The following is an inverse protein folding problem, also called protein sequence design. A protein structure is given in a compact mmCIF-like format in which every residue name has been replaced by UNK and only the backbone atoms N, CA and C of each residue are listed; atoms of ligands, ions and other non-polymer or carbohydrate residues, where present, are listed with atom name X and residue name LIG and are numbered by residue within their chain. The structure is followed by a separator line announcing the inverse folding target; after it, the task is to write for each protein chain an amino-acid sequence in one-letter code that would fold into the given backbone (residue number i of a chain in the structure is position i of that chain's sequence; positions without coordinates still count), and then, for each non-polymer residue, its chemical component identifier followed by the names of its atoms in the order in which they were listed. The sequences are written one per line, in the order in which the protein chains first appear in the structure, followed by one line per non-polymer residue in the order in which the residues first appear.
data_IF_463867755673
#
_entry.id   IF_463867755673
#
_cell.length_a   1.000
_cell.length_b   1.000
_cell.length_c   1.000
_cell.angle_alpha   90.00
_cell.angle_beta   90.00
_cell.angle_gamma   90.00
#
_symmetry.space_group_name_H-M   'P 1'
#
loop_
_entity.id
_entity.type
_entity.pdbx_description
1 polymer ?
#
# COMPACT_ATOMS: atom_id res chain seq x y z
N UNK A 1 -0.35 5.15 3.14
CA UNK A 1 0.33 4.59 2.07
C UNK A 1 0.09 2.81 2.76
N UNK A 2 -0.62 2.23 1.60
CA UNK A 2 -0.61 0.42 1.90
C UNK A 2 0.46 0.14 1.03
N UNK A 3 1.81 -0.83 1.76
CA UNK A 3 2.64 -1.04 1.21
C UNK A 3 2.99 -2.05 1.35
N UNK A 4 2.67 -3.73 0.47
CA UNK A 4 2.83 -5.15 1.06
C UNK A 4 4.53 -5.58 0.23
N UNK A 5 4.99 -6.19 0.66
CA UNK A 5 6.38 -6.88 0.08
C UNK A 5 5.59 -8.14 -0.47
N UNK A 6 6.20 -7.98 -2.22
CA UNK A 6 5.84 -9.59 -2.90
C UNK A 6 7.32 -9.65 -3.75
N UNK A 7 8.34 -9.77 -2.91
CA UNK A 7 9.48 -9.87 -3.75
C UNK A 7 9.72 -10.71 -4.76
N UNK A 8 9.83 -10.82 -5.78
CA UNK A 8 9.73 -11.85 -7.24
C UNK A 8 11.69 -12.69 -7.45
N UNK A 9 11.38 -13.52 -6.27
CA UNK A 9 12.42 -14.30 -5.99
C UNK A 9 13.26 -15.04 -7.04
N UNK A 10 12.21 -15.23 -8.19
CA UNK A 10 12.67 -16.17 -9.20
C UNK A 10 12.83 -15.55 -10.32
N UNK A 11 12.52 -13.62 -10.42
CA UNK A 11 13.02 -13.14 -11.54
C UNK A 11 14.95 -12.86 -11.63
N UNK A 12 15.18 -13.33 -12.81
CA UNK A 12 16.48 -12.78 -12.89
C UNK A 12 16.89 -11.91 -12.33
N UNK A 13 16.57 -10.42 -12.71
CA UNK A 13 17.00 -9.42 -12.24
C UNK A 13 17.51 -9.29 -10.43
N UNK A 14 16.36 -10.28 -9.82
CA UNK A 14 16.60 -10.47 -8.15
C UNK A 14 17.81 -11.60 -7.79
N UNK A 15 17.63 -12.40 -9.06
CA UNK A 15 18.80 -14.30 -8.85
C UNK A 15 20.10 -13.52 -9.01
N UNK A 16 20.30 -12.18 -10.25
CA UNK A 16 21.87 -11.38 -10.50
C UNK A 16 22.22 -10.47 -8.95
N UNK A 17 21.83 -10.59 -7.92
CA UNK A 17 21.50 -9.78 -6.98
C UNK A 17 22.66 -8.47 -7.36
N UNK A 18 22.82 -7.80 -8.33
CA UNK A 18 23.55 -6.47 -8.63
C UNK A 18 22.32 -5.28 -8.21
N UNK A 19 23.56 -5.02 -7.29
CA UNK A 19 23.29 -3.03 -6.53
C UNK A 19 23.19 -1.98 -7.38
N UNK A 20 22.30 -1.14 -6.99
CA UNK A 20 22.70 0.10 -7.72
C UNK A 20 22.84 1.37 -6.60
N UNK A 21 23.65 2.24 -6.02
CA UNK A 21 23.49 3.56 -5.53
C UNK A 21 22.46 4.21 -6.21
N UNK A 22 21.48 4.22 -5.23
CA UNK A 22 19.82 5.03 -5.80
C UNK A 22 20.43 6.68 -6.16
N UNK A 23 19.95 7.29 -7.01
CA UNK A 23 20.04 8.34 -7.28
C UNK A 23 18.67 8.98 -7.69
N UNK A 24 17.75 8.33 -7.99
CA UNK A 24 16.47 8.81 -8.40
C UNK A 24 15.41 8.14 -8.55
N UNK A 25 14.14 8.58 -9.23
CA UNK A 25 12.84 7.26 -9.58
C UNK A 25 12.49 7.67 -10.57
N UNK A 26 11.75 6.49 -11.25
CA UNK A 26 11.36 6.61 -12.36
C UNK A 26 9.48 6.32 -12.34
N UNK A 27 8.45 7.00 -12.85
CA UNK A 27 7.35 6.69 -12.82
C UNK A 27 7.30 6.10 -13.86
N UNK A 28 6.53 4.77 -14.04
CA UNK A 28 5.90 4.07 -15.35
C UNK A 28 4.25 3.94 -14.94
N UNK A 29 3.86 3.20 -16.08
CA UNK A 29 3.10 2.88 -15.92
C UNK A 29 2.31 1.64 -17.30
N UNK A 30 2.04 0.29 -17.02
CA UNK A 30 2.02 -0.78 -17.18
C UNK A 30 2.26 -1.30 -19.17
N UNK A 31 1.53 -0.40 -19.50
CA UNK A 31 1.32 -0.10 -21.03
C UNK A 31 0.36 -0.90 -21.85
N UNK A 32 -0.29 -1.66 -20.80
CA UNK A 32 -1.74 -2.70 -21.01
C UNK A 32 -2.71 -2.13 -20.12
N UNK A 33 -3.88 -2.68 -20.46
CA UNK A 33 -5.41 -2.78 -19.59
C UNK A 33 -5.48 -3.27 -18.90
N UNK A 34 -4.67 -3.44 -17.71
CA UNK A 34 -4.49 -4.16 -16.60
C UNK A 34 -4.24 -3.55 -15.19
N UNK A 35 -5.84 -3.43 -14.25
CA UNK A 35 -5.00 -2.63 -13.22
C UNK A 35 -4.76 -3.88 -11.85
N UNK A 36 -4.68 -4.93 -12.19
CA UNK A 36 -4.55 -5.99 -10.90
C UNK A 36 -3.00 -6.01 -10.77
N UNK A 37 -2.20 -5.70 -10.24
CA UNK A 37 -0.93 -6.05 -10.26
C UNK A 37 -0.46 -7.12 -9.64
N UNK A 38 -1.23 -8.07 -8.75
CA UNK A 38 -0.96 -9.89 -8.82
C UNK A 38 -1.01 -10.19 -10.16
N UNK A 39 -0.97 -9.72 -11.73
CA UNK A 39 -1.28 -10.34 -12.76
C UNK A 39 0.47 -10.57 -13.10
N UNK A 40 0.79 -9.06 -12.87
CA UNK A 40 2.24 -8.88 -13.53
C UNK A 40 3.19 -10.02 -12.52
N UNK A 41 2.74 -9.37 -10.99
CA UNK A 41 3.64 -10.20 -9.88
C UNK A 41 3.60 -11.99 -9.92
N UNK A 42 2.65 -12.63 -10.18
CA UNK A 42 2.56 -13.59 -10.73
C UNK A 42 3.41 -13.94 -12.35
N UNK A 43 3.17 -13.03 -13.03
CA UNK A 43 3.67 -13.40 -14.25
C UNK A 43 5.43 -13.49 -14.41
N UNK A 44 5.84 -12.35 -13.59
CA UNK A 44 7.35 -11.87 -13.64
C UNK A 44 8.05 -12.72 -12.50
N UNK A 45 7.61 -13.04 -11.62
CA UNK A 45 7.96 -14.15 -10.64
C UNK A 45 8.44 -15.75 -11.30
N UNK A 46 9.25 -16.04 -12.24
CA UNK A 46 9.89 -17.18 -13.19
C UNK A 46 11.33 -16.79 -13.62
N UNK A 47 11.95 -17.71 -13.39
CA UNK A 47 13.24 -17.84 -13.87
C UNK A 47 13.58 -17.53 -15.50
N UNK A 48 12.41 -18.08 -16.12
CA UNK A 48 12.45 -18.05 -17.67
C UNK A 48 11.88 -16.62 -17.73
N UNK A 49 11.62 -15.61 -17.08
CA UNK A 49 10.67 -14.11 -17.11
C UNK A 49 12.59 -13.15 -17.75
N UNK A 50 12.68 -12.85 -18.27
CA UNK A 50 13.92 -11.94 -19.07
C UNK A 50 14.01 -10.87 -19.69
N UNK A 51 12.45 -10.08 -19.86
CA UNK A 51 11.92 -8.85 -20.18
C UNK A 51 11.69 -7.59 -19.65
N UNK A 52 11.45 -8.25 -17.95
CA UNK A 52 11.99 -6.52 -17.55
C UNK A 52 11.87 -6.86 -15.62
N UNK A 53 12.27 -6.34 -15.09
CA UNK A 53 11.70 -6.36 -13.46
C UNK A 53 11.76 -4.73 -12.82
N UNK A 54 10.73 -4.41 -12.16
CA UNK A 54 10.65 -3.37 -12.06
C UNK A 54 10.60 -3.05 -10.15
N UNK A 55 10.89 -2.52 -9.51
CA UNK A 55 10.80 -2.27 -8.01
C UNK A 55 9.36 -2.41 -7.40
N UNK A 56 8.35 -1.76 -7.80
CA UNK A 56 7.17 -1.59 -7.21
C UNK A 56 6.14 -1.76 -8.39
N UNK A 57 5.01 -2.55 -7.99
CA UNK A 57 3.59 -2.04 -9.08
C UNK A 57 2.68 -1.74 -7.88
N UNK A 58 2.07 -0.73 -8.36
CA UNK A 58 1.28 0.12 -7.95
C UNK A 58 -0.34 -0.59 -8.22
N UNK A 59 -1.32 -1.45 -7.41
CA UNK A 59 -2.71 -1.46 -8.18
C UNK A 59 -4.02 -0.99 -8.75
N UNK A 60 -4.35 -1.17 -9.55
CA UNK A 60 -5.44 0.01 -10.11
C UNK A 60 -6.42 0.58 -9.42
N UNK A 61 -7.09 -1.33 -8.86
CA UNK A 61 -8.14 -1.46 -7.67
C UNK A 61 -8.23 -0.67 -6.38
N UNK A 62 -7.25 -0.75 -6.20
CA UNK A 62 -6.97 -0.16 -4.68
C UNK A 62 -5.64 0.71 -4.19
N UNK A 63 -4.56 1.05 -4.81
CA UNK A 63 -3.69 1.64 -4.85
C UNK A 63 -2.80 0.69 -3.76
N UNK A 64 -3.13 -0.48 -3.33
CA UNK A 64 -1.89 -1.25 -3.02
C UNK A 64 -0.46 -1.44 -3.70
N UNK A 65 0.08 -0.95 -2.90
CA UNK A 65 1.70 -0.84 -3.35
C UNK A 65 2.40 -2.21 -2.92
N UNK A 66 3.23 -3.13 -4.39
CA UNK A 66 3.61 -4.13 -3.91
C UNK A 66 5.16 -4.10 -4.43
N UNK A 67 6.16 -4.27 -3.74
CA UNK A 67 7.11 -4.05 -3.69
C UNK A 67 7.82 -5.26 -4.20
N UNK A 68 8.33 -5.42 -5.65
CA UNK A 68 8.35 -6.41 -5.93
C UNK A 68 10.05 -6.78 -6.45
N UNK A 69 11.12 -6.32 -5.85
CA UNK A 69 12.57 -5.58 -5.85
C UNK A 69 13.03 -4.88 -4.62
N UNK A 70 14.07 -5.58 -4.09
CA UNK A 70 14.15 -4.37 -3.41
C UNK A 70 15.01 -3.37 -3.90
N UNK A 71 14.35 -2.25 -3.05
CA UNK A 71 15.13 -0.91 -3.42
C UNK A 71 16.51 -0.44 -3.99
N UNK A 72 17.54 -1.04 -3.47
CA UNK A 72 18.67 -0.84 -3.69
C UNK A 72 19.03 -1.67 -5.26
N UNK A 73 18.76 -2.84 -5.50
CA UNK A 73 18.88 -3.54 -6.47
C UNK A 73 18.57 -2.96 -7.97
N UNK A 74 19.65 -3.61 -8.62
CA UNK A 74 19.25 -3.07 -10.19
C UNK A 74 18.20 -3.16 -11.00
N UNK A 75 17.12 -2.65 -11.66
CA UNK A 75 15.91 -3.20 -12.01
C UNK A 75 16.33 -3.42 -13.87
N UNK A 76 15.61 -4.03 -14.28
CA UNK A 76 15.29 -3.99 -15.82
C UNK A 76 14.37 -3.22 -16.25
N UNK A 77 13.91 -1.82 -16.60
CA UNK A 77 12.69 -1.23 -16.30
C UNK A 77 12.75 0.22 -17.31
N UNK A 78 13.85 0.39 -17.56
CA UNK A 78 14.53 1.72 -18.44
C UNK A 78 14.85 1.58 -19.77
N UNK A 79 14.79 0.15 -19.96
CA UNK A 79 15.60 0.05 -21.40
C UNK A 79 17.08 0.79 -21.60
N UNK A 80 17.31 1.43 -20.55
CA UNK A 80 18.71 2.49 -20.39
C UNK A 80 19.21 2.54 -18.87
N UNK A 81 20.06 3.64 -19.14
CA UNK A 81 21.37 3.65 -18.08
C UNK A 81 20.42 4.03 -16.94
N UNK A 82 18.79 4.66 -17.07
CA UNK A 82 18.66 4.74 -15.89
C UNK A 82 18.46 3.33 -14.74
N UNK A 83 18.48 2.06 -15.06
CA UNK A 83 18.28 1.03 -14.67
C UNK A 83 19.62 0.70 -13.75
N UNK A 84 20.85 1.85 -13.67
CA UNK A 84 21.98 1.52 -12.91
C UNK A 84 21.40 2.84 -11.64
N UNK A 85 20.51 3.45 -12.11
CA UNK A 85 20.27 4.84 -10.76
C UNK A 85 19.11 5.04 -10.46
N UNK A 86 17.89 4.76 -11.02
CA UNK A 86 16.83 4.87 -10.58
C UNK A 86 15.58 4.34 -10.21
N UNK A 87 15.13 3.77 -9.59
CA UNK A 87 14.18 2.81 -8.57
C UNK A 87 13.23 3.43 -9.85
N UNK A 88 12.08 1.90 -10.08
CA UNK A 88 11.29 2.33 -10.95
C UNK A 88 10.11 1.78 -10.57
N UNK A 89 8.93 2.46 -10.82
CA UNK A 89 7.72 1.85 -9.97
C UNK A 89 6.47 2.42 -11.25
N UNK A 90 5.56 0.65 -11.30
CA UNK A 90 4.68 0.67 -12.13
C UNK A 90 3.34 0.92 -11.66
N UNK A 91 2.86 1.75 -12.21
CA UNK A 91 1.35 2.15 -11.89
C UNK A 91 0.29 1.57 -13.07
N UNK A 92 -0.57 0.62 -12.19
CA UNK A 92 -1.48 -0.17 -13.01
C UNK A 92 -2.62 0.61 -13.56
N UNK A 93 -3.13 -0.15 -14.78
CA UNK A 93 -4.07 0.67 -16.04
C UNK A 93 -5.46 0.41 -15.56
N UNK A 94 -6.43 1.44 -15.57
CA UNK A 94 -7.55 1.17 -16.25
C UNK A 94 -8.03 -0.16 -17.18
N UNK A 95 -9.00 -1.22 -16.90
CA UNK A 95 -9.52 -2.32 -17.87
C UNK A 95 -10.53 -1.74 -18.44
N UNK A 96 -11.09 -0.18 -18.93
CA UNK A 96 -11.78 0.08 -19.81
C UNK A 96 -10.83 0.76 -20.89
N UNK A 97 -9.86 0.88 -21.21
CA UNK A 97 -9.39 1.11 -21.91
C UNK A 97 -8.97 0.02 -22.91
N UNK A 98 -8.65 0.45 -24.38
CA UNK A 98 -8.26 -0.29 -25.20
C UNK A 98 -7.12 0.35 -26.12
N UNK A 99 -6.20 -0.37 -26.32
CA UNK A 99 -4.54 0.78 -27.16
C UNK A 99 -4.96 0.65 -28.32
N UNK A 100 -4.77 1.46 -29.00
CA UNK A 100 -5.04 1.58 -30.69
C UNK A 100 -3.39 1.70 -31.58
N UNK A 101 -2.09 1.87 -30.61
CA UNK A 101 -1.24 2.29 -31.05
C UNK A 101 -0.08 2.45 -29.67
N UNK A 102 0.82 2.67 -29.80
CA UNK A 102 1.93 2.09 -28.65
C UNK A 102 1.67 3.11 -27.94
N UNK A 103 0.99 4.91 -28.20
CA UNK A 103 0.77 5.67 -26.18
C UNK A 103 -1.01 5.67 -26.54
N UNK A 104 -1.60 6.03 -27.71
CA UNK A 104 -3.39 6.16 -28.39
C UNK A 104 -3.81 5.17 -27.74
N UNK A 105 -5.43 5.20 -27.11
CA UNK A 105 -6.27 4.39 -27.06
C UNK A 105 -8.09 4.44 -26.27
N UNK A 106 -8.16 3.74 -26.90
CA UNK A 106 -9.90 4.16 -26.94
C UNK A 106 -10.57 3.56 -25.34
N UNK A 107 -11.13 4.93 -24.94
CA UNK A 107 -11.64 4.02 -23.34
C UNK A 107 -13.07 4.53 -23.49
N UNK A 108 -13.89 3.21 -22.85
CA UNK A 108 -15.45 2.98 -22.73
C UNK A 108 -15.92 3.71 -21.61
N UNK A 109 -15.08 3.96 -21.08
CA UNK A 109 -15.70 4.76 -19.31
C UNK A 109 -14.70 5.16 -18.83
N UNK A 110 -14.68 6.56 -19.08
CA UNK A 110 -13.85 8.11 -18.48
C UNK A 110 -13.82 8.10 -17.49
N UNK A 111 -15.06 8.20 -16.78
CA UNK A 111 -15.09 8.29 -14.88
C UNK A 111 -14.11 6.82 -14.46
N UNK A 112 -14.42 5.83 -14.82
CA UNK A 112 -13.86 5.01 -14.29
C UNK A 112 -12.26 4.72 -14.57
N UNK A 113 -11.90 5.40 -15.30
CA UNK A 113 -10.46 5.38 -15.79
C UNK A 113 -9.64 6.56 -15.33
N UNK A 114 -9.98 7.45 -15.19
CA UNK A 114 -9.57 8.68 -14.40
C UNK A 114 -9.83 8.05 -12.42
N UNK A 115 -10.86 7.61 -12.50
CA UNK A 115 -10.78 6.95 -10.73
C UNK A 115 -9.52 5.99 -10.60
N UNK A 116 -9.60 4.83 -11.71
CA UNK A 116 -8.16 4.51 -11.42
C UNK A 116 -6.68 5.33 -11.31
N UNK A 117 -6.59 5.76 -12.49
CA UNK A 117 -5.44 6.98 -12.93
C UNK A 117 -5.19 8.10 -11.76
N UNK A 118 -6.27 8.23 -10.55
CA UNK A 118 -6.53 9.08 -9.65
C UNK A 118 -5.76 8.11 -8.42
N UNK A 119 -6.01 7.21 -8.20
CA UNK A 119 -5.79 5.97 -7.24
C UNK A 119 -4.42 6.36 -7.22
N UNK A 120 -4.02 5.09 -8.74
CA UNK A 120 -2.59 5.27 -8.69
C UNK A 120 -1.70 6.17 -8.71
N UNK A 121 -1.78 7.32 -9.08
CA UNK A 121 -1.31 8.92 -9.13
C UNK A 121 -0.67 9.62 -7.26
N UNK A 122 -1.79 9.17 -6.39
CA UNK A 122 -2.32 9.50 -5.38
C UNK A 122 -0.91 8.34 -4.33
N UNK A 123 -1.25 7.29 -4.40
CA UNK A 123 -0.55 5.51 -3.84
C UNK A 123 0.93 6.44 -4.44
N UNK A 124 1.37 6.41 -5.78
CA UNK A 124 2.67 6.69 -6.27
C UNK A 124 3.42 8.41 -5.79
N UNK A 125 2.09 9.41 -5.22
CA UNK A 125 2.74 10.01 -4.69
C UNK A 125 3.64 9.84 -2.93
N UNK A 126 2.44 9.46 -2.61
CA UNK A 126 2.70 8.62 -1.07
C UNK A 126 4.41 7.57 -1.45
N UNK A 127 4.45 6.91 -2.14
CA UNK A 127 5.45 6.38 -2.00
C UNK A 127 7.14 6.96 -2.27
N UNK A 128 6.55 7.61 -3.48
CA UNK A 128 7.85 8.16 -4.24
C UNK A 128 8.07 9.56 -2.66
N UNK A 129 7.35 10.10 -2.04
CA UNK A 129 7.81 10.66 -0.77
C UNK A 129 8.41 10.12 0.32
N UNK A 130 8.44 8.98 0.51
CA UNK A 130 8.65 7.90 1.24
C UNK A 130 10.31 7.35 0.59
N UNK A 131 10.11 7.26 -0.45
CA UNK A 131 11.32 6.72 -1.07
C UNK A 131 12.51 8.04 -1.22
N UNK A 132 12.08 8.88 -1.10
CA UNK A 132 13.19 10.77 -1.28
C UNK A 132 13.20 10.42 0.19
N UNK A 133 12.26 10.47 1.27
CA UNK A 133 13.08 10.78 2.33
C UNK A 133 13.92 9.95 2.73
N UNK A 134 13.76 8.09 2.10
CA UNK A 134 14.83 7.63 2.83
C UNK A 134 16.22 7.38 2.39
N UNK A 135 15.81 7.81 1.26
CA UNK A 135 17.47 8.00 0.21
C UNK A 135 18.11 9.43 -0.06
N UNK A 136 17.25 10.54 0.82
CA UNK A 136 17.59 11.72 1.01
C UNK A 136 17.99 12.45 -0.24
N UNK A 137 16.72 12.15 -1.15
CA UNK A 137 16.71 12.80 -2.35
C UNK A 137 15.66 14.09 -2.72
N UNK A 138 16.15 15.27 -3.18
CA UNK A 138 14.81 16.54 -3.16
C UNK A 138 14.42 15.88 -4.11
N UNK A 139 13.10 15.66 -4.28
CA UNK A 139 11.70 15.31 -5.23
C UNK A 139 11.96 16.48 -6.78
N UNK A 140 12.40 17.88 -6.40
CA UNK A 140 11.84 18.32 -7.61
C UNK A 140 13.47 19.21 -7.86
N UNK A 141 14.56 18.09 -7.34
CA UNK A 141 16.17 18.40 -8.09
C UNK A 141 15.99 18.02 -9.41
N UNK A 142 16.74 18.66 -10.43
CA UNK A 142 17.09 17.94 -11.81
C UNK A 142 17.05 16.31 -12.22
N UNK A 143 16.46 15.50 -12.35
CA UNK A 143 16.94 14.28 -13.10
C UNK A 143 16.51 13.43 -11.65
N UNK A 144 15.89 13.66 -10.65
CA UNK A 144 15.97 12.45 -9.33
C UNK A 144 14.31 12.69 -9.59
N UNK A 145 13.59 12.89 -10.11
CA UNK A 145 12.08 11.82 -10.66
C UNK A 145 11.78 12.72 -11.92
N UNK A 146 11.99 11.61 -12.54
CA UNK A 146 11.20 11.33 -13.74
C UNK A 146 10.35 10.29 -14.30
N UNK A 147 9.92 10.48 -15.43
CA UNK A 147 8.79 9.42 -16.22
C UNK A 147 9.64 8.84 -16.99
N UNK A 148 9.16 7.51 -17.72
CA UNK A 148 9.57 6.93 -18.94
C UNK A 148 10.02 8.32 -20.03
N UNK A 149 9.19 9.04 -20.31
CA UNK A 149 9.09 9.81 -21.62
C UNK A 149 9.81 10.82 -21.16
N UNK A 150 10.30 11.44 -20.03
CA UNK A 150 11.45 12.02 -19.88
C UNK A 150 12.69 12.07 -19.76
N UNK A 151 12.45 10.41 -19.32
CA UNK A 151 13.94 9.48 -19.23
C UNK A 151 14.21 9.33 -21.00
N UNK A 152 13.51 8.90 -21.73
CA UNK A 152 14.06 9.05 -23.01
C UNK A 152 14.56 10.02 -23.33
N UNK A 153 13.29 11.70 -23.18
CA UNK A 153 14.30 12.66 -23.71
C UNK A 153 15.86 12.97 -23.20
N UNK A 154 15.81 12.66 -22.07
CA UNK A 154 17.10 12.18 -21.13
C UNK A 154 18.57 11.74 -21.90
N UNK A 155 17.91 11.00 -22.61
CA UNK A 155 18.98 9.20 -22.94
C UNK A 155 19.15 8.62 -22.35
N UNK A 156 18.58 8.15 -20.78
CA UNK A 156 18.76 7.39 -20.03
C UNK A 156 17.55 6.55 -19.99
N UNK A 157 16.57 6.41 -20.91
CA UNK A 157 15.73 5.42 -21.29
C UNK A 157 15.26 5.02 -22.54
N UNK A 158 14.59 4.29 -23.19
CA UNK A 158 13.80 3.56 -24.58
C UNK A 158 12.61 4.84 -24.46
N UNK A 159 12.39 4.40 -25.69
CA UNK A 159 10.97 5.25 -26.36
C UNK A 159 9.67 5.05 -25.63
N UNK A 160 9.27 5.27 -24.87
CA UNK A 160 7.99 5.31 -24.37
C UNK A 160 7.15 6.71 -23.99
N UNK A 161 5.77 6.61 -23.69
CA UNK A 161 5.05 7.75 -23.44
C UNK A 161 4.53 7.71 -22.26
N UNK A 162 4.41 7.21 -21.41
CA UNK A 162 4.53 6.61 -20.28
C UNK A 162 4.99 8.00 -18.90
N UNK A 163 4.16 7.86 -17.83
CA UNK A 163 2.49 7.76 -17.95
C UNK A 163 1.85 8.51 -18.53
N UNK A 164 2.29 9.67 -19.09
CA UNK A 164 1.93 11.21 -19.36
C UNK A 164 0.98 11.25 -20.50
N UNK A 165 1.53 9.92 -21.19
CA UNK A 165 0.32 9.78 -22.52
C UNK A 165 -1.22 8.90 -21.72
N UNK A 166 -1.15 8.14 -20.21
CA UNK A 166 -2.54 8.07 -19.79
C UNK A 166 -3.15 8.97 -19.40
N UNK A 167 -2.43 10.19 -19.02
CA UNK A 167 -3.31 11.74 -18.12
C UNK A 167 -3.73 12.40 -19.16
N UNK A 168 -2.79 12.55 -20.14
CA UNK A 168 -3.11 13.60 -21.26
C UNK A 168 -4.35 13.06 -21.99
N UNK A 169 -4.57 12.18 -22.46
CA UNK A 169 -5.57 11.66 -23.33
C UNK A 169 -6.98 11.33 -22.50
N UNK A 170 -6.47 10.96 -21.15
CA UNK A 170 -8.20 11.22 -20.10
C UNK A 170 -8.05 12.50 -19.42
N UNK A 171 -7.48 13.10 -20.19
CA UNK A 171 -8.15 14.42 -19.56
C UNK A 171 -7.53 14.85 -17.91
N UNK A 172 -6.37 14.56 -17.37
CA UNK A 172 -6.53 14.69 -15.82
C UNK A 172 -6.03 15.85 -15.22
N UNK A 173 -5.40 16.42 -15.92
CA UNK A 173 -4.55 17.82 -15.29
C UNK A 173 -3.49 17.09 -14.78
N UNK A 174 -3.00 15.89 -14.82
CA UNK A 174 -1.85 15.57 -14.44
C UNK A 174 -0.54 15.96 -15.22
N UNK A 175 -0.09 16.50 -14.37
CA UNK A 175 1.96 16.77 -15.06
C UNK A 175 2.84 15.86 -14.44
N UNK A 176 4.16 16.03 -14.33
CA UNK A 176 5.36 15.53 -13.81
C UNK A 176 5.82 16.67 -13.09
N UNK A 177 5.49 17.64 -13.55
CA UNK A 177 5.87 18.65 -12.37
C UNK A 177 4.82 18.86 -11.62
N UNK A 178 3.51 18.77 -11.66
CA UNK A 178 2.46 18.57 -10.69
C UNK A 178 2.61 17.57 -9.70
N UNK A 179 3.11 15.96 -10.04
CA UNK A 179 4.08 15.12 -9.49
C UNK A 179 4.81 15.30 -8.53
N UNK A 180 6.33 16.06 -9.39
CA UNK A 180 7.21 16.17 -8.32
C UNK A 180 6.50 17.07 -6.90
N UNK A 181 5.51 18.23 -7.62
CA UNK A 181 5.38 18.83 -6.47
C UNK A 181 4.74 18.95 -5.12
N UNK A 182 3.89 17.70 -5.52
CA UNK A 182 2.91 16.90 -4.91
C UNK A 182 3.72 16.14 -3.82
N UNK A 183 4.58 15.08 -4.28
CA UNK A 183 5.82 14.59 -3.58
C UNK A 183 6.89 15.34 -2.58
N UNK A 184 6.98 16.65 -3.10
CA UNK A 184 7.72 17.38 -1.91
C UNK A 184 6.70 18.09 -0.93
N UNK A 185 5.93 18.21 -1.42
CA UNK A 185 4.02 18.62 -0.51
C UNK A 185 3.62 17.27 0.91
N UNK A 186 3.70 16.14 0.04
CA UNK A 186 3.80 14.80 0.95
C UNK A 186 5.03 14.17 1.83
N UNK A 187 6.60 14.99 1.17
CA UNK A 187 7.57 14.78 2.01
C UNK A 187 7.36 15.77 3.91
N UNK A 188 6.41 17.33 3.62
CA UNK A 188 6.54 18.26 4.47
C UNK A 188 5.13 17.82 5.44
N UNK A 189 4.39 17.18 5.13
CA UNK A 189 3.26 16.57 5.93
C UNK A 189 4.64 15.32 6.99
N UNK A 190 4.21 15.47 8.07
CA UNK A 190 4.53 14.27 8.78
C UNK A 190 3.62 13.16 8.43
N UNK A 191 3.61 12.50 7.47
CA UNK A 191 3.70 11.10 7.35
C UNK A 191 4.95 10.62 8.37
N UNK A 192 4.44 9.76 9.79
CA UNK A 192 5.09 8.80 10.64
C UNK A 192 6.54 7.99 9.30
N UNK A 193 7.85 8.51 9.89
CA UNK A 193 8.32 7.75 9.08
C UNK A 193 8.05 6.05 9.33
N UNK A 194 8.46 5.50 7.83
CA UNK A 194 8.27 4.23 8.46
C UNK A 194 9.61 3.64 9.10
N UNK A 195 9.65 3.09 10.48
CA UNK A 195 11.03 2.45 10.43
C UNK A 195 11.02 1.03 9.88
N UNK A 196 12.19 1.09 9.48
CA UNK A 196 12.49 -0.03 9.25
C UNK A 196 11.57 -1.01 7.97
N UNK A 197 11.47 -1.97 7.02
CA UNK A 197 11.75 -3.02 7.09
C UNK A 197 10.90 -3.69 6.94
N UNK A 198 9.36 -3.62 6.60
CA UNK A 198 8.13 -4.46 6.93
C UNK A 198 8.75 -5.80 5.87
N UNK A 199 9.31 -6.70 6.60
CA UNK A 199 9.24 -8.04 6.07
C UNK A 199 7.81 -8.36 6.37
N UNK A 200 6.76 -8.82 5.60
CA UNK A 200 5.88 -9.44 5.73
C UNK A 200 5.90 -10.63 6.83
N UNK A 201 5.74 -10.49 7.89
CA UNK A 201 5.74 -11.68 8.75
C UNK A 201 4.48 -12.80 8.85
N UNK A 202 4.48 -14.21 8.73
CA UNK A 202 3.49 -14.64 8.31
C UNK A 202 2.46 -14.52 9.43
N UNK A 203 1.21 -14.45 8.65
CA UNK A 203 -0.26 -14.17 9.67
C UNK A 203 -0.02 -15.21 10.86
N UNK A 204 0.39 -16.56 10.85
CA UNK A 204 1.05 -17.40 11.42
C UNK A 204 2.40 -18.28 11.26
N UNK A 205 2.69 -18.58 12.45
CA UNK A 205 4.01 -19.26 12.31
C UNK A 205 3.97 -20.75 12.26
N UNK A 206 4.34 -21.50 11.15
CA UNK A 206 4.52 -22.93 11.53
C UNK A 206 5.74 -23.53 12.40
N UNK A 207 6.44 -22.85 12.88
CA UNK A 207 7.50 -23.08 13.84
C UNK A 207 7.88 -21.56 14.55
N UNK A 208 8.44 -21.97 15.79
CA UNK A 208 8.49 -20.42 16.48
C UNK A 208 7.52 -20.01 17.11
N UNK A 209 7.65 -18.51 17.80
CA UNK A 209 6.23 -17.79 18.25
C UNK A 209 7.30 -16.42 17.92
N UNK A 210 6.14 -15.38 17.61
CA UNK A 210 6.32 -14.17 18.05
C UNK A 210 6.46 -13.41 19.53
N UNK A 211 7.09 -12.94 19.78
CA UNK A 211 7.28 -13.03 21.35
C UNK A 211 7.28 -11.46 21.59
N UNK A 212 6.49 -11.17 22.51
CA UNK A 212 5.90 -9.23 23.00
C UNK A 212 6.77 -9.53 24.18
N UNK A 213 8.13 -7.98 23.99
CA UNK A 213 8.77 -8.10 24.94
C UNK A 213 9.01 -6.09 25.14
N UNK A 214 9.33 -5.51 25.62
CA UNK A 214 9.79 -4.29 25.93
C UNK A 214 11.04 -3.98 24.97
N UNK A 215 11.97 -4.93 24.77
CA UNK A 215 13.55 -5.10 24.20
C UNK A 215 13.33 -6.77 23.44
N UNK A 216 14.20 -6.99 22.80
CA UNK A 216 15.17 -8.35 22.68
C UNK A 216 15.65 -9.06 23.62
N UNK A 217 16.07 -8.37 23.93
CA UNK A 217 17.32 -8.86 24.91
C UNK A 217 16.76 -9.26 26.26
N UNK A 218 15.43 -8.35 26.68
CA UNK A 218 14.91 -8.27 27.90
C UNK A 218 13.88 -9.47 27.99
N UNK A 219 14.25 -10.79 28.11
CA UNK A 219 13.38 -11.94 28.28
C UNK A 219 12.61 -11.84 29.55
N UNK A 220 12.55 -11.25 30.23
CA UNK A 220 11.92 -10.86 32.00
C UNK A 220 10.39 -9.91 31.67
N UNK A 221 10.83 -9.41 30.77
CA UNK A 221 9.43 -8.34 30.16
C UNK A 221 8.83 -9.17 29.14
N UNK A 222 8.77 -10.01 28.96
CA UNK A 222 8.09 -10.96 27.95
C UNK A 222 6.61 -11.39 28.71
N UNK A 223 5.62 -10.50 27.98
CA UNK A 223 4.09 -11.07 28.03
C UNK A 223 3.15 -12.21 27.80
N UNK A 224 4.32 -12.67 26.32
CA UNK A 224 3.54 -13.56 25.60
C UNK A 224 4.43 -14.09 24.60
N UNK A 225 3.87 -15.51 24.04
CA UNK A 225 4.26 -16.12 22.39
C UNK A 225 3.64 -16.86 22.13
N UNK A 226 3.50 -15.81 20.71
CA UNK A 226 1.82 -16.23 20.11
C UNK A 226 2.29 -17.06 18.26
N UNK A 227 1.62 -17.60 18.37
CA UNK A 227 1.74 -18.40 16.61
C UNK A 227 1.44 -17.36 15.80
N UNK A 228 0.11 -16.39 16.35
CA UNK A 228 -0.57 -15.95 15.23
C UNK A 228 -0.29 -14.61 15.79
N UNK A 229 0.38 -13.48 14.83
CA UNK A 229 0.62 -12.53 14.37
C UNK A 229 -0.67 -11.49 15.37
N UNK A 230 -1.32 -11.07 14.76
CA UNK A 230 -2.81 -10.77 14.98
C UNK A 230 -2.69 -10.71 16.65
N UNK A 231 -2.53 -12.10 17.25
CA UNK A 231 -2.85 -12.33 18.92
C UNK A 231 -1.47 -11.32 19.90
N UNK A 232 -0.24 -11.47 18.96
CA UNK A 232 0.98 -10.45 19.20
C UNK A 232 0.87 -9.14 19.49
N UNK A 233 0.43 -8.82 18.22
CA UNK A 233 -0.29 -7.40 18.02
C UNK A 233 -0.98 -6.20 19.15
N UNK A 234 -2.61 -7.11 19.45
CA UNK A 234 -3.09 -7.50 20.33
C UNK A 234 -2.79 -6.97 21.69
N UNK A 235 -1.81 -8.14 22.12
CA UNK A 235 -0.88 -7.66 23.64
C UNK A 235 0.10 -6.63 23.27
N UNK A 236 0.67 -6.10 22.26
CA UNK A 236 1.51 -5.25 22.45
C UNK A 236 0.39 -3.81 22.25
N UNK A 237 -0.41 -3.64 21.61
CA UNK A 237 -1.23 -2.55 21.53
C UNK A 237 -1.77 -2.43 23.29
N UNK A 238 -2.02 -3.28 24.02
CA UNK A 238 -2.64 -3.32 25.31
C UNK A 238 -1.80 -2.77 26.09
N UNK A 239 -0.51 -2.53 25.82
CA UNK A 239 1.14 -2.96 26.62
C UNK A 239 2.10 -1.59 26.01
N UNK A 240 1.91 -0.44 26.66
CA UNK A 240 2.46 0.50 26.28
C UNK A 240 4.02 0.13 26.60
N UNK A 241 5.11 0.52 25.46
CA UNK A 241 6.54 0.37 25.44
C UNK A 241 6.70 -0.91 25.06
N UNK A 242 5.69 -2.01 24.85
CA UNK A 242 6.08 -3.29 24.04
C UNK A 242 6.21 -3.38 22.67
N UNK A 243 6.67 -4.41 22.36
CA UNK A 243 6.98 -4.72 20.63
C UNK A 243 6.63 -6.31 20.67
N UNK A 244 6.14 -6.31 19.19
CA UNK A 244 6.50 -7.71 18.98
C UNK A 244 7.50 -8.12 18.49
N UNK A 245 8.46 -9.14 18.92
CA UNK A 245 9.51 -9.78 17.85
C UNK A 245 9.73 -11.24 17.24
N UNK A 246 9.74 -11.09 16.07
CA UNK A 246 10.31 -12.79 15.82
C UNK A 246 11.09 -13.67 16.22
N UNK A 247 11.58 -14.79 15.80
CA UNK A 247 12.86 -15.70 15.88
C UNK A 247 14.26 -15.19 16.50
N UNK A 248 14.38 -14.37 15.20
CA UNK A 248 15.74 -13.68 15.30
C UNK A 248 16.32 -12.50 16.01
N UNK A 249 14.86 -12.39 16.15
CA UNK A 249 14.81 -10.90 17.44
C UNK A 249 14.65 -9.37 16.28
N UNK A 250 14.11 -9.36 15.30
CA UNK A 250 13.86 -8.49 14.66
C UNK A 250 12.30 -7.88 15.41
N UNK A 251 12.18 -6.74 15.28
CA UNK A 251 10.43 -6.29 15.91
C UNK A 251 10.09 -6.18 14.28
N UNK A 252 8.78 -7.24 14.64
CA UNK A 252 7.63 -7.24 13.83
C UNK A 252 6.94 -6.18 14.12
N UNK A 253 6.63 -5.39 14.82
CA UNK A 253 5.48 -4.48 15.27
C UNK A 253 5.83 -3.84 16.45
N UNK A 254 5.67 -2.74 16.67
CA UNK A 254 5.57 -2.00 17.45
C UNK A 254 4.57 -1.16 17.59
N UNK A 255 3.42 -1.33 18.47
CA UNK A 255 2.49 -0.15 18.79
C UNK A 255 3.28 1.36 18.48
N UNK A 256 2.25 2.11 17.88
CA UNK A 256 3.00 3.50 17.50
C UNK A 256 2.55 3.88 19.19
N UNK A 257 3.59 4.76 19.70
CA UNK A 257 3.14 5.27 21.23
C UNK A 257 2.31 6.61 20.84
N UNK A 258 1.51 5.93 22.01
CA UNK A 258 -0.06 7.02 21.82
C UNK A 258 0.22 8.39 21.51
N UNK A 259 0.09 8.93 20.70
CA UNK A 259 -0.22 10.50 20.89
C UNK A 259 -0.72 10.43 21.86
N UNK A 260 -0.78 10.99 22.80
CA UNK A 260 -1.62 12.11 23.88
C UNK A 260 -2.72 12.65 23.11
N UNK A 261 -3.21 12.40 22.30
CA UNK A 261 -4.21 12.82 21.84
C UNK A 261 -4.92 13.90 22.73
N UNK A 262 -4.25 15.28 22.69
CA UNK A 262 -5.50 16.69 23.00
C UNK A 262 -6.23 16.44 21.95
N UNK A 263 -7.37 15.90 22.84
CA UNK A 263 -8.50 15.80 22.71
C UNK A 263 -8.96 17.29 21.98
N UNK A 264 -8.80 17.36 20.58
CA UNK A 264 -9.79 18.32 19.95
C UNK A 264 -11.64 17.45 19.44
N UNK A 265 -11.82 18.12 20.23
CA UNK A 265 -13.24 17.93 20.21
C UNK A 265 -14.15 17.47 18.88
N UNK A 266 -14.05 15.99 18.43
CA UNK A 266 -15.07 15.49 17.30
C UNK A 266 -16.02 15.92 17.90
N UNK A 267 -17.13 16.37 16.95
CA UNK A 267 -18.41 16.49 16.86
C UNK A 267 -18.94 15.28 17.40
N UNK A 268 -19.83 15.62 18.24
CA UNK A 268 -20.21 14.10 18.82
C UNK A 268 -21.34 13.11 17.53
N UNK A 269 -20.52 12.31 17.56
CA UNK A 269 -21.57 11.05 16.85
C UNK A 269 -23.02 11.39 17.27
N UNK A 270 -23.66 11.52 16.79
CA UNK A 270 -25.28 11.94 16.93
C UNK A 270 -25.69 10.60 16.65
N UNK A 271 -26.42 10.51 17.62
CA UNK A 271 -27.29 8.79 17.36
C UNK A 271 -28.79 8.94 16.44
N UNK A 272 -28.73 8.05 15.58
CA UNK A 272 -29.62 7.80 14.60
C UNK A 272 -30.67 6.77 14.75
N UNK A 273 -31.88 6.84 14.04
CA UNK A 273 -32.39 5.23 13.96
C UNK A 273 -32.47 4.52 12.96
N UNK A 274 -32.34 3.21 12.77
CA UNK A 274 -32.84 2.09 11.77
C UNK A 274 -33.88 1.71 12.10
N UNK A 275 -34.50 1.11 10.82
CA UNK A 275 -35.51 0.49 10.76
C UNK A 275 -34.56 -0.96 10.72
N UNK A 276 -35.19 -1.90 10.99
CA UNK A 276 -35.03 -3.34 10.91
C UNK A 276 -36.07 -4.05 10.11
N UNK A 277 -35.79 -4.64 9.06
CA UNK A 277 -36.96 -5.57 8.73
C UNK A 277 -37.43 -6.74 8.46
N UNK A 278 -35.63 -7.60 9.24
CA UNK A 278 -35.70 -8.86 8.95
C UNK A 278 -35.81 -9.26 10.59
N UNK A 279 -36.03 -10.81 10.79
CA UNK A 279 -36.75 -10.87 12.19
C UNK A 279 -34.88 -11.55 12.58
N UNK A 280 -34.64 -12.38 12.12
CA UNK A 280 -33.20 -12.52 11.82
C UNK A 280 -31.80 -12.50 12.06
N UNK A 281 -31.83 -10.84 11.86
CA UNK A 281 -30.26 -10.29 11.70
C UNK A 281 -29.29 -10.44 12.78
N UNK A 282 -28.08 -10.65 12.63
CA UNK A 282 -27.38 -11.55 14.02
C UNK A 282 -26.99 -9.96 14.51
N UNK A 283 -26.77 -10.59 15.71
CA UNK A 283 -26.07 -9.26 16.58
C UNK A 283 -24.58 -10.27 16.87
N UNK A 284 -23.41 -9.46 16.62
CA UNK A 284 -22.26 -9.90 16.68
C UNK A 284 -21.29 -9.02 17.77
N UNK A 285 -20.25 -9.87 18.63
CA UNK A 285 -18.92 -9.26 19.31
C UNK A 285 -18.42 -8.32 18.98
N UNK A 286 -18.26 -7.90 17.89
CA UNK A 286 -18.04 -6.81 17.31
C UNK A 286 -18.30 -6.47 15.80
N UNK A 287 -17.73 -5.12 15.48
CA UNK A 287 -17.63 -4.79 13.98
C UNK A 287 -17.06 -5.73 13.01
N UNK A 288 -17.80 -6.84 12.61
CA UNK A 288 -17.42 -7.56 11.21
C UNK A 288 -18.01 -8.86 11.40
N UNK A 289 -18.12 -9.25 10.32
CA UNK A 289 -18.64 -10.92 9.85
C UNK A 289 -17.50 -11.89 10.24
N UNK A 290 -16.57 -11.44 10.67
CA UNK A 290 -15.58 -12.15 11.28
C UNK A 290 -15.73 -12.23 13.36
N UNK A 291 -16.11 -11.53 13.49
CA UNK A 291 -16.62 -11.86 14.89
C UNK A 291 -17.61 -12.29 15.28
N UNK A 292 -17.34 -13.39 16.24
CA UNK A 292 -18.65 -14.74 16.50
C UNK A 292 -19.69 -13.73 16.85
N UNK A 293 -21.47 -14.42 16.55
CA UNK A 293 -22.19 -13.85 16.74
C UNK A 293 -23.05 -14.06 18.25
N UNK A 294 -23.62 -13.42 19.18
CA UNK A 294 -23.91 -13.66 20.06
C UNK A 294 -24.92 -14.70 20.18
N UNK A 295 -25.60 -15.11 19.43
CA UNK A 295 -26.98 -15.85 19.48
C UNK A 295 -27.74 -15.40 19.53
N UNK A 296 -27.93 -13.78 19.45
CA UNK A 296 -29.30 -13.40 19.62
C UNK A 296 -29.54 -12.50 18.65
N UNK A 297 -30.29 -12.12 17.99
CA UNK A 297 -31.24 -11.42 16.80
C UNK A 297 -31.87 -10.34 17.12
N UNK A 298 -31.82 -8.82 16.28
CA UNK A 298 -32.22 -7.70 16.37
C UNK A 298 -33.59 -7.90 16.73
N UNK A 299 -34.60 -8.63 15.81
CA UNK A 299 -35.73 -8.73 15.58
C UNK A 299 -36.05 -7.41 14.47
N UNK A 300 -37.45 -7.52 14.19
CA UNK A 300 -37.79 -6.50 13.65
C UNK A 300 -38.43 -5.16 14.02
N UNK A 301 -38.06 -3.97 14.20
CA UNK A 301 -37.94 -2.86 15.11
C UNK A 301 -37.26 -2.14 14.56
N UNK A 302 -37.33 -0.58 15.34
CA UNK A 302 -36.86 0.51 15.40
C UNK A 302 -35.90 0.59 16.19
N UNK A 303 -33.90 0.62 15.91
CA UNK A 303 -33.02 0.78 16.91
C UNK A 303 -32.70 2.13 16.74
N UNK A 304 -31.30 2.13 17.81
CA UNK A 304 -31.02 3.66 17.80
C UNK A 304 -29.46 3.22 17.47
N UNK A 305 -28.55 3.49 17.24
CA UNK A 305 -27.93 3.45 16.72
C UNK A 305 -26.60 4.47 17.61
N UNK A 306 -25.50 4.24 18.42
CA UNK A 306 -24.53 5.34 19.00
C UNK A 306 -23.40 5.07 18.74
N UNK A 307 -22.98 4.50 17.97
CA UNK A 307 -21.56 4.25 17.03
C UNK A 307 -21.59 3.64 15.92
N UNK A 308 -20.53 3.92 14.85
CA UNK A 308 -20.08 3.45 14.11
C UNK A 308 -18.96 2.88 14.03
N UNK A 309 -18.74 1.73 13.27
CA UNK A 309 -17.38 1.13 13.11
C UNK A 309 -16.90 0.68 11.32
N UNK A 310 -16.04 0.85 10.64
CA UNK A 310 -16.40 0.07 9.58
C UNK A 310 -15.87 -1.89 10.30
N UNK A 311 -15.74 -2.13 9.15
CA UNK A 311 -15.72 -3.81 9.15
C UNK A 311 -16.24 -4.60 8.25
N UNK A 312 -15.78 -5.86 8.72
CA UNK A 312 -15.76 -7.12 7.75
C UNK A 312 -17.09 -7.18 7.06
N UNK A 313 -17.57 -7.92 5.68
CA UNK A 313 -19.23 -8.22 5.49
C UNK A 313 -20.19 -6.76 5.17
N UNK A 314 -19.99 -5.46 5.75
CA UNK A 314 -20.52 -5.12 5.12
C UNK A 314 -19.58 -3.20 5.17
N UNK A 315 -20.74 -2.41 4.98
CA UNK A 315 -20.03 -0.99 4.52
C UNK A 315 -19.52 0.01 6.01
N UNK A 316 -20.66 -0.49 6.93
CA UNK A 316 -20.64 0.02 8.00
C UNK A 316 -21.50 -1.02 8.87
N UNK A 317 -20.63 -1.06 10.12
CA UNK A 317 -21.06 -1.67 11.45
C UNK A 317 -21.89 -0.63 12.86
N UNK A 318 -22.75 -0.91 13.06
CA UNK A 318 -23.70 0.10 13.88
C UNK A 318 -23.70 -0.75 15.48
N UNK A 319 -23.32 0.27 16.52
CA UNK A 319 -23.41 -0.48 17.83
C UNK A 319 -24.73 0.38 18.06
N UNK A 320 -25.54 -0.27 18.51
CA UNK A 320 -27.03 -0.34 19.40
C UNK A 320 -26.38 0.50 20.62
N UNK A 321 -27.94 1.47 20.89
CA UNK A 321 -27.69 1.30 22.24
C UNK A 321 -28.58 0.91 23.31
N UNK A 322 -28.77 -0.25 22.96
CA UNK A 322 -28.84 -1.95 24.12
C UNK A 322 -27.55 -2.29 24.72
N UNK A 323 -25.99 -1.62 24.05
CA UNK A 323 -25.20 -2.22 24.26
C UNK A 323 -24.40 -3.97 23.56
N UNK A 324 -25.40 -3.92 21.90
CA UNK A 324 -25.23 -4.70 21.67
C UNK A 324 -24.63 -4.29 20.45
#
# INVERSE_FOLDING_TARGET
MKLVKSILTKNPCYTAGRKIKVKGLMLHSVGCPQPKASVFIKGWNSTSYNRACVHGFIDGNDGTIYQTLPWNHRGWHAGGNANNTHIGIEMCEPACIKYTGSSSFNCSDIATARAVVKRTYEAAVELFAYLCKGYSLDPTADGVIVSHAEGYKRGIASNHGDPEHLWKQLNTGYTMDGFRKAVKAAMGTETAQPENDTTVYPEKLTSGYYRVRKTWKDSKSQLGAYRVLANAQAKADENTGYSVFDNDGNVVYAPSAAKTETRTETAAFEPYRVRISIANLNIRKGPGTNYGKTGQFTGVGVFTIIAESDGEGATKWGKLKSGA
#
